data_IF_720808414759
#
_entry.id   IF_720808414759
#
_cell.length_a   1.000
_cell.length_b   1.000
_cell.length_c   1.000
_cell.angle_alpha   90.00
_cell.angle_beta   90.00
_cell.angle_gamma   90.00
#
_symmetry.space_group_name_H-M   'P 1'
#
loop_
_entity.id
_entity.type
_entity.pdbx_description
1 polymer ?
#
# COMPACT_ATOMS: atom_id res chain seq x y z
N UNK A 1 18.54 -5.89 63.47
CA UNK A 1 19.42 -4.43 63.65
C UNK A 1 20.85 -4.26 63.51
N UNK A 2 21.35 -4.75 63.34
CA UNK A 2 23.03 -4.67 62.20
C UNK A 2 23.22 -4.25 60.88
N UNK A 3 22.53 -4.50 60.17
CA UNK A 3 22.58 -4.06 59.01
C UNK A 3 22.49 -2.12 58.79
N UNK A 4 22.02 -1.46 59.53
CA UNK A 4 22.25 0.15 59.39
C UNK A 4 23.62 0.74 60.06
N UNK A 5 24.14 -0.19 60.89
CA UNK A 5 25.68 -0.37 61.39
C UNK A 5 26.63 0.22 60.30
N UNK A 6 26.23 -0.99 59.57
CA UNK A 6 27.52 -1.34 58.69
C UNK A 6 26.95 -0.31 57.69
N UNK A 7 26.17 0.05 57.07
CA UNK A 7 25.69 1.30 55.68
C UNK A 7 26.16 2.61 56.56
N UNK A 8 26.42 2.95 57.84
CA UNK A 8 26.73 4.31 58.23
C UNK A 8 28.26 4.13 58.37
N UNK A 9 28.95 2.77 58.80
CA UNK A 9 30.69 3.08 59.09
C UNK A 9 31.04 3.10 57.63
N UNK A 10 30.29 2.48 56.33
CA UNK A 10 30.87 2.56 54.96
C UNK A 10 30.70 3.75 54.28
N UNK A 11 29.57 4.66 54.80
CA UNK A 11 29.35 6.21 54.49
C UNK A 11 30.55 7.07 54.91
N UNK A 12 30.85 6.83 56.49
CA UNK A 12 31.74 7.39 57.15
C UNK A 12 32.81 7.20 56.70
N UNK A 13 33.62 6.41 56.45
CA UNK A 13 34.53 5.76 55.64
C UNK A 13 34.92 6.48 54.31
N UNK A 14 33.63 6.98 53.61
CA UNK A 14 34.04 7.11 52.75
C UNK A 14 34.28 9.01 52.61
N UNK A 15 33.70 9.47 53.12
CA UNK A 15 33.14 11.05 53.63
C UNK A 15 34.46 11.40 54.45
N UNK A 16 35.02 10.86 55.34
CA UNK A 16 36.17 11.19 55.64
C UNK A 16 37.52 11.58 54.87
N UNK A 17 38.19 10.82 53.97
CA UNK A 17 38.50 11.23 52.68
C UNK A 17 38.59 12.34 52.06
N UNK A 18 37.55 11.94 51.83
CA UNK A 18 36.34 13.85 51.03
C UNK A 18 36.83 14.65 51.80
N UNK A 19 36.19 14.87 53.18
CA UNK A 19 36.69 15.83 54.04
C UNK A 19 37.73 16.25 54.12
N UNK A 20 38.68 15.50 54.17
CA UNK A 20 40.26 15.57 54.46
C UNK A 20 40.93 16.39 53.37
N UNK A 21 40.41 15.86 52.11
CA UNK A 21 40.91 16.80 50.86
C UNK A 21 40.62 18.32 50.14
N UNK A 22 39.36 18.06 50.36
CA UNK A 22 38.28 19.15 49.77
C UNK A 22 37.54 20.27 50.99
N UNK A 23 38.10 19.74 52.00
CA UNK A 23 37.52 20.57 53.00
C UNK A 23 35.66 20.56 53.31
N UNK A 24 35.63 20.99 54.41
CA UNK A 24 34.11 20.13 54.96
C UNK A 24 32.94 21.75 54.00
N UNK A 25 33.00 22.31 53.68
CA UNK A 25 32.28 23.79 53.08
C UNK A 25 31.86 23.05 51.76
N UNK A 26 33.10 22.21 51.02
CA UNK A 26 32.79 22.07 49.46
C UNK A 26 31.73 20.77 49.69
N UNK A 27 32.46 19.96 50.25
CA UNK A 27 31.51 18.40 50.68
C UNK A 27 30.07 18.97 50.67
N UNK A 28 29.33 19.90 51.62
CA UNK A 28 28.49 20.11 51.75
C UNK A 28 27.54 20.79 50.94
N UNK A 29 28.56 22.17 50.15
CA UNK A 29 27.81 22.32 48.87
C UNK A 29 27.59 21.41 47.89
N UNK A 30 28.51 20.48 47.85
CA UNK A 30 28.05 19.64 46.58
C UNK A 30 26.79 18.53 47.21
N UNK A 31 27.06 18.06 48.62
CA UNK A 31 25.61 17.61 48.78
C UNK A 31 24.57 18.46 48.63
N UNK A 32 24.50 19.27 49.11
CA UNK A 32 23.04 20.69 48.64
C UNK A 32 23.08 20.43 47.05
N UNK A 33 23.60 20.36 46.40
CA UNK A 33 23.11 20.23 44.47
C UNK A 33 23.39 19.29 44.13
N UNK A 34 23.91 17.88 44.84
CA UNK A 34 22.97 16.66 44.88
C UNK A 34 21.81 16.31 45.18
N UNK A 35 21.15 16.60 46.47
CA UNK A 35 20.23 16.80 47.02
C UNK A 35 18.83 17.62 46.26
N UNK A 36 19.05 18.72 45.57
CA UNK A 36 18.70 19.87 44.69
C UNK A 36 18.58 18.87 43.50
N UNK A 37 19.48 18.27 42.86
CA UNK A 37 19.25 17.34 41.81
C UNK A 37 18.46 16.34 42.03
N UNK A 38 18.64 15.39 42.71
CA UNK A 38 17.44 14.63 43.39
C UNK A 38 16.01 14.64 43.13
N UNK A 39 16.02 16.09 43.99
CA UNK A 39 14.57 16.87 44.01
C UNK A 39 13.96 16.89 42.92
N UNK A 40 14.82 17.79 41.64
CA UNK A 40 14.16 18.02 40.52
C UNK A 40 13.74 16.36 39.84
N UNK A 41 14.39 15.43 39.68
CA UNK A 41 14.15 13.84 39.05
C UNK A 41 12.93 13.79 39.22
N UNK A 42 12.95 13.44 41.13
CA UNK A 42 11.83 13.25 41.56
C UNK A 42 10.28 13.74 41.44
N UNK A 43 10.38 14.68 41.06
CA UNK A 43 9.88 15.58 40.79
C UNK A 43 9.29 15.32 38.88
N UNK A 44 10.26 15.19 38.42
CA UNK A 44 10.56 14.83 36.87
C UNK A 44 9.66 13.91 36.72
N UNK A 45 9.86 12.81 38.01
CA UNK A 45 9.35 11.12 37.68
C UNK A 45 7.70 10.97 38.03
N UNK A 46 7.20 12.15 38.88
CA UNK A 46 5.75 12.15 39.11
C UNK A 46 4.94 12.95 38.41
N UNK A 47 5.76 13.49 37.22
CA UNK A 47 4.87 14.29 36.40
C UNK A 47 5.43 13.45 35.09
N UNK A 48 5.52 12.18 34.30
CA UNK A 48 5.68 11.46 34.08
C UNK A 48 4.42 11.20 33.35
N UNK A 49 4.23 12.07 32.44
CA UNK A 49 2.84 11.91 31.76
C UNK A 49 2.70 11.17 30.90
N UNK A 50 1.74 10.12 30.85
CA UNK A 50 0.92 9.43 30.28
C UNK A 50 1.46 9.77 28.67
N UNK A 51 2.30 9.28 28.07
CA UNK A 51 2.98 9.11 27.13
C UNK A 51 1.73 9.11 26.74
N UNK A 52 0.86 9.51 25.18
CA UNK A 52 -0.58 9.38 24.52
C UNK A 52 0.64 8.46 23.32
N UNK A 53 0.20 6.80 23.04
CA UNK A 53 0.58 5.80 23.07
C UNK A 53 0.49 6.40 21.00
N UNK A 54 2.01 6.91 20.88
CA UNK A 54 2.06 6.98 19.06
C UNK A 54 1.51 6.65 18.72
N UNK A 55 0.07 6.89 18.30
CA UNK A 55 -0.11 6.18 17.28
C UNK A 55 0.71 6.04 16.13
N UNK A 56 1.06 4.94 15.97
CA UNK A 56 1.96 4.46 14.73
C UNK A 56 0.76 4.95 13.39
N UNK A 57 0.70 6.50 12.98
CA UNK A 57 0.28 6.32 11.65
C UNK A 57 1.22 6.32 10.87
N UNK A 58 0.27 5.35 9.91
CA UNK A 58 0.99 4.85 8.65
C UNK A 58 1.54 5.84 7.75
N UNK A 59 2.78 5.88 7.50
CA UNK A 59 2.86 6.89 6.77
C UNK A 59 2.30 6.65 5.59
N UNK A 60 2.61 8.19 4.89
CA UNK A 60 1.73 8.74 3.76
C UNK A 60 2.53 8.61 2.77
N UNK A 61 2.21 8.39 1.34
CA UNK A 61 2.70 7.96 -0.25
C UNK A 61 3.19 9.01 -0.27
N UNK A 62 3.14 10.08 0.16
CA UNK A 62 4.48 11.15 -0.03
C UNK A 62 5.64 11.58 0.80
N UNK A 63 4.99 11.20 2.16
CA UNK A 63 6.15 10.81 3.14
C UNK A 63 7.28 9.81 3.06
N UNK A 64 6.50 8.49 2.19
CA UNK A 64 7.29 7.81 2.08
C UNK A 64 8.98 7.97 0.47
N UNK A 65 7.81 8.91 -0.03
CA UNK A 65 8.68 9.62 -1.58
C UNK A 65 9.42 11.23 -0.97
N UNK A 66 9.27 11.50 0.13
CA UNK A 66 9.78 12.52 0.69
C UNK A 66 11.23 11.94 1.46
N UNK A 67 11.34 10.65 2.05
CA UNK A 67 12.18 9.71 2.55
C UNK A 67 13.12 9.17 1.38
N UNK A 68 13.19 9.10 0.30
CA UNK A 68 14.33 8.41 -0.29
C UNK A 68 15.33 9.43 -0.58
N UNK A 69 16.18 9.35 -0.85
CA UNK A 69 17.69 9.99 -1.07
C UNK A 69 18.17 9.83 -2.45
N UNK A 70 16.75 10.81 -3.59
CA UNK A 70 17.20 10.01 -4.77
C UNK A 70 17.92 11.22 -5.71
N UNK A 71 18.55 11.09 -6.76
CA UNK A 71 18.92 12.69 -7.56
C UNK A 71 18.28 13.48 -7.65
N UNK A 72 17.79 14.78 -7.56
CA UNK A 72 17.34 15.69 -7.30
C UNK A 72 16.78 16.27 -8.59
N UNK A 73 16.35 15.50 -9.87
CA UNK A 73 15.25 15.15 -11.02
C UNK A 73 14.38 14.40 -10.84
N UNK A 74 14.58 13.31 -10.21
CA UNK A 74 13.71 12.43 -9.95
C UNK A 74 12.81 12.18 -8.87
N UNK A 75 12.95 13.45 -8.41
CA UNK A 75 12.21 13.67 -6.62
C UNK A 75 10.88 14.27 -7.32
N UNK A 76 11.12 15.52 -7.75
CA UNK A 76 9.73 16.13 -8.61
C UNK A 76 8.60 14.89 -9.00
N UNK A 77 8.49 14.32 -9.47
CA UNK A 77 7.72 13.23 -10.80
C UNK A 77 7.61 12.37 -9.46
N UNK A 78 8.01 11.51 -8.96
CA UNK A 78 8.18 10.76 -7.61
C UNK A 78 6.89 11.24 -6.89
N UNK A 79 7.23 12.46 -6.21
CA UNK A 79 6.76 13.15 -5.54
C UNK A 79 4.94 13.42 -5.80
N UNK A 80 4.98 13.91 -7.07
CA UNK A 80 3.57 14.26 -7.67
C UNK A 80 2.97 13.13 -7.89
N UNK A 81 3.84 11.75 -8.28
CA UNK A 81 2.88 10.69 -8.24
C UNK A 81 2.42 9.96 -7.12
N UNK A 82 3.21 10.57 -5.80
CA UNK A 82 2.87 9.81 -4.76
C UNK A 82 1.73 11.23 -4.35
N UNK A 83 1.12 12.04 -4.39
CA UNK A 83 0.47 13.13 -4.03
C UNK A 83 -0.91 12.68 -4.23
N UNK A 84 -0.64 12.18 -5.88
CA UNK A 84 -2.12 11.36 -7.23
C UNK A 84 -2.29 10.53 -6.35
N UNK A 85 -1.67 9.46 -6.08
CA UNK A 85 -2.31 8.30 -4.85
C UNK A 85 -2.58 8.60 -3.85
N UNK A 86 -1.91 9.61 -2.94
CA UNK A 86 -2.94 9.53 -2.10
C UNK A 86 -4.41 10.12 -1.89
N UNK A 87 -4.53 11.34 -3.63
CA UNK A 87 -5.42 11.58 -3.72
C UNK A 87 -6.29 10.97 -4.28
N UNK A 88 -6.06 9.77 -4.87
CA UNK A 88 -6.75 8.68 -5.94
C UNK A 88 -7.09 8.85 -6.87
N UNK A 89 -5.92 9.79 -7.65
CA UNK A 89 -6.26 10.16 -8.66
C UNK A 89 -4.93 9.38 -9.87
N UNK A 90 -4.24 8.38 -9.36
CA UNK A 90 -3.77 7.30 -9.58
C UNK A 90 -3.66 6.55 -9.15
N UNK A 91 -3.95 5.29 -9.64
CA UNK A 91 -4.47 4.14 -9.36
C UNK A 91 -5.50 4.13 -8.06
N UNK A 92 -6.61 4.51 -8.50
CA UNK A 92 -7.60 4.79 -7.57
C UNK A 92 -8.11 3.22 -6.65
N UNK A 93 -7.84 2.13 -7.61
CA UNK A 93 -8.63 0.79 -6.71
C UNK A 93 -6.93 -0.03 -6.72
N UNK A 94 -7.83 -1.07 -5.48
CA UNK A 94 -6.58 -2.00 -5.14
C UNK A 94 -6.29 -2.85 -6.56
N UNK A 95 -7.41 -2.88 -7.68
CA UNK A 95 -7.63 -3.81 -8.67
C UNK A 95 -6.51 -3.05 -9.70
N UNK A 96 -6.59 -1.61 -9.51
CA UNK A 96 -5.31 -0.63 -10.79
C UNK A 96 -3.72 -1.17 -10.44
N UNK A 97 -4.00 -0.94 -8.84
CA UNK A 97 -2.40 -1.24 -8.32
C UNK A 97 -2.02 -2.72 -8.69
N UNK A 98 -2.93 -3.40 -8.51
CA UNK A 98 -2.55 -5.18 -9.07
C UNK A 98 -2.49 -5.02 -10.51
N UNK A 99 -3.12 -4.93 -11.05
CA UNK A 99 -3.10 -4.51 -12.37
C UNK A 99 -1.36 -3.64 -13.07
N UNK A 100 -1.56 -2.67 -12.80
CA UNK A 100 -0.47 -1.84 -12.99
C UNK A 100 1.22 -2.37 -12.47
N UNK A 101 1.23 -3.44 -11.21
CA UNK A 101 1.89 -3.94 -10.99
C UNK A 101 2.37 -5.59 -12.12
N UNK A 102 1.29 -5.77 -12.46
CA UNK A 102 1.36 -7.34 -13.02
C UNK A 102 1.71 -6.77 -14.48
N UNK A 103 1.63 -5.47 -15.31
CA UNK A 103 2.05 -5.35 -16.50
C UNK A 103 3.06 -4.96 -16.29
N UNK A 104 4.18 -4.78 -15.39
CA UNK A 104 5.42 -4.59 -14.85
C UNK A 104 6.08 -5.83 -14.80
N UNK A 105 5.58 -7.12 -14.43
CA UNK A 105 6.11 -8.20 -14.20
C UNK A 105 6.52 -8.45 -12.51
N UNK A 106 5.92 -7.75 -12.07
CA UNK A 106 5.83 -8.15 -10.24
C UNK A 106 4.68 -8.58 -9.97
N UNK A 107 4.89 -10.14 -9.49
CA UNK A 107 4.17 -11.03 -8.92
C UNK A 107 3.38 -10.22 -7.27
N UNK A 108 2.59 -9.90 -7.39
CA UNK A 108 1.53 -9.56 -6.10
C UNK A 108 0.75 -10.64 -5.79
N UNK A 109 1.63 -11.71 -5.11
CA UNK A 109 0.41 -12.24 -3.76
C UNK A 109 -0.83 -11.22 -3.51
N UNK A 110 -1.69 -11.77 -2.25
CA UNK A 110 -3.11 -10.93 -2.07
C UNK A 110 -2.24 -9.74 -1.34
N UNK A 111 -2.94 -8.60 -2.74
CA UNK A 111 -2.81 -7.15 -2.25
C UNK A 111 -4.33 -6.89 -1.42
N UNK A 112 -4.14 -6.63 -0.50
CA UNK A 112 -6.17 -6.22 1.03
C UNK A 112 -5.95 -4.52 0.52
N UNK A 113 -4.89 -4.18 0.92
CA UNK A 113 -5.53 -2.61 1.05
C UNK A 113 -3.91 -2.08 0.42
N UNK A 114 -5.02 -0.95 -0.88
CA UNK A 114 -4.08 -0.05 -1.55
C UNK A 114 -3.19 0.31 -1.17
N UNK A 115 -3.41 1.26 0.05
CA UNK A 115 -2.20 2.02 1.00
C UNK A 115 -0.76 0.89 1.04
N UNK A 116 -1.10 -0.11 1.80
CA UNK A 116 -0.26 -1.13 1.79
C UNK A 116 0.70 -1.52 0.75
N UNK A 117 0.00 -1.20 -0.72
CA UNK A 117 1.00 -1.25 -1.71
C UNK A 117 1.72 -0.50 -2.57
N UNK A 118 1.34 0.59 -1.91
CA UNK A 118 2.22 1.73 -2.37
C UNK A 118 4.10 1.70 -2.54
N UNK A 119 4.21 0.79 -1.19
CA UNK A 119 5.51 0.45 -1.24
C UNK A 119 6.20 0.10 -2.66
N UNK A 120 5.44 -1.16 -3.40
CA UNK A 120 5.37 -1.57 -3.96
C UNK A 120 5.61 -1.07 -5.34
N UNK A 121 4.91 -0.56 -5.55
CA UNK A 121 4.86 0.33 -6.69
C UNK A 121 5.98 1.69 -6.53
N UNK A 122 6.29 2.36 -5.57
CA UNK A 122 7.11 3.13 -5.25
C UNK A 122 8.62 2.09 -6.03
N UNK A 123 9.39 1.12 -5.56
CA UNK A 123 9.96 0.34 -5.79
C UNK A 123 9.97 0.28 -7.76
N UNK A 124 8.96 0.12 -8.21
CA UNK A 124 8.14 -0.14 -9.64
C UNK A 124 9.04 1.31 -10.37
N UNK A 125 8.36 2.27 -9.46
CA UNK A 125 8.58 3.86 -10.14
C UNK A 125 10.21 4.10 -9.85
N UNK A 126 11.01 3.19 -9.09
CA UNK A 126 12.40 3.75 -9.11
C UNK A 126 13.10 2.47 -10.45
N UNK A 127 12.67 1.82 -10.53
CA UNK A 127 12.98 1.02 -11.61
C UNK A 127 12.92 1.66 -12.79
N UNK A 128 12.05 2.18 -13.42
CA UNK A 128 11.36 3.02 -14.52
C UNK A 128 12.63 3.59 -15.12
N UNK A 129 12.61 3.93 -16.26
CA UNK A 129 13.44 4.82 -16.94
C UNK A 129 13.02 5.90 -17.16
N UNK A 130 14.03 7.15 -16.57
CA UNK A 130 13.63 9.08 -16.25
C UNK A 130 11.85 8.94 -17.20
N UNK A 131 12.32 9.06 -18.71
CA UNK A 131 11.31 9.66 -19.66
C UNK A 131 10.06 8.84 -19.25
N UNK A 132 9.96 7.28 -18.86
CA UNK A 132 8.72 6.57 -18.86
C UNK A 132 8.24 7.24 -17.41
N UNK A 133 8.79 7.50 -16.11
CA UNK A 133 8.30 8.32 -15.00
C UNK A 133 7.67 9.44 -16.00
N UNK A 134 8.77 10.64 -16.21
CA UNK A 134 7.53 11.80 -16.76
C UNK A 134 6.67 11.40 -17.81
N UNK A 135 6.48 10.27 -18.49
CA UNK A 135 5.62 9.77 -19.52
C UNK A 135 4.04 10.02 -18.46
N UNK A 136 5.03 8.91 -17.54
CA UNK A 136 3.73 8.66 -16.29
C UNK A 136 2.79 9.37 -15.72
N UNK A 137 3.87 10.90 -14.95
CA UNK A 137 3.38 12.18 -14.55
C UNK A 137 2.42 12.84 -15.59
N UNK A 138 2.84 12.65 -16.72
CA UNK A 138 2.06 13.53 -17.81
C UNK A 138 0.51 13.17 -18.28
N UNK A 139 0.53 11.68 -18.37
CA UNK A 139 -0.64 10.51 -18.73
C UNK A 139 -1.59 11.08 -17.86
N UNK A 140 -1.72 11.54 -16.43
CA UNK A 140 -2.98 11.82 -16.28
C UNK A 140 -3.63 11.15 -15.34
N UNK A 141 -3.75 9.57 -16.06
CA UNK A 141 -4.45 8.37 -15.65
C UNK A 141 -4.02 7.24 -16.25
N UNK A 142 -2.89 6.48 -15.05
CA UNK A 142 -3.09 4.89 -15.82
C UNK A 142 -4.47 4.89 -15.23
N UNK A 143 -5.49 4.55 -15.94
CA UNK A 143 -6.66 3.85 -15.90
C UNK A 143 -6.11 2.71 -16.80
N UNK A 144 -5.76 1.45 -16.43
CA UNK A 144 -5.22 0.10 -16.69
C UNK A 144 -6.66 -0.12 -17.74
N UNK A 145 -6.34 -0.72 -18.96
CA UNK A 145 -7.46 -1.22 -20.10
C UNK A 145 -8.86 -1.35 -19.44
N UNK A 146 -9.57 -1.28 -18.53
CA UNK A 146 -10.50 -2.00 -17.39
C UNK A 146 -11.41 -0.17 -17.85
N UNK A 147 -11.32 0.49 -18.95
CA UNK A 147 -12.65 1.53 -19.22
C UNK A 147 -13.48 0.31 -20.64
N UNK A 148 -12.62 -0.81 -20.81
CA UNK A 148 -13.26 -2.06 -21.81
C UNK A 148 -13.69 -3.08 -20.96
N UNK A 149 -13.47 -3.14 -19.83
CA UNK A 149 -14.26 -4.11 -19.05
C UNK A 149 -16.18 -3.94 -19.34
N UNK A 150 -16.70 -2.89 -19.08
CA UNK A 150 -18.16 -2.32 -19.74
C UNK A 150 -18.28 -2.48 -20.99
N UNK A 151 -16.86 -2.40 -21.74
CA UNK A 151 -17.36 -2.57 -23.30
C UNK A 151 -17.50 -4.08 -23.27
N UNK A 152 -16.75 -5.17 -23.25
CA UNK A 152 -16.61 -6.70 -23.08
C UNK A 152 -17.65 -7.19 -22.40
N UNK A 153 -18.44 -6.59 -21.56
CA UNK A 153 -19.51 -6.82 -20.94
C UNK A 153 -20.89 -6.51 -21.76
N UNK A 154 -20.73 -4.96 -22.67
CA UNK A 154 -21.60 -4.96 -22.84
C UNK A 154 -21.60 -5.83 -24.17
N UNK A 155 -20.77 -6.26 -25.04
CA UNK A 155 -20.43 -6.90 -26.01
C UNK A 155 -20.95 -8.27 -26.00
N UNK A 156 -20.69 -9.10 -24.80
CA UNK A 156 -21.27 -10.25 -24.37
C UNK A 156 -22.29 -9.96 -24.47
N UNK A 157 -23.14 -8.47 -23.51
CA UNK A 157 -24.71 -8.82 -23.45
C UNK A 157 -25.67 -9.32 -24.44
N UNK A 158 -24.94 -8.23 -25.70
CA UNK A 158 -25.12 -7.93 -27.12
C UNK A 158 -25.34 -9.19 -27.69
N UNK A 159 -23.95 -9.92 -27.55
CA UNK A 159 -23.59 -11.25 -28.55
C UNK A 159 -25.31 -12.54 -27.95
N UNK A 160 -25.14 -12.41 -26.78
CA UNK A 160 -25.79 -13.27 -26.09
C UNK A 160 -27.59 -13.02 -26.67
N UNK A 161 -27.85 -11.67 -26.64
CA UNK A 161 -29.27 -11.25 -27.33
C UNK A 161 -29.34 -11.99 -28.79
N UNK A 162 -28.78 -11.14 -29.65
CA UNK A 162 -28.51 -11.89 -30.79
C UNK A 162 -28.64 -13.26 -31.33
N UNK A 163 -28.01 -13.85 -30.05
CA UNK A 163 -28.07 -15.53 -30.17
C UNK A 163 -29.64 -16.06 -29.99
N UNK A 164 -30.47 -15.42 -28.75
CA UNK A 164 -31.66 -16.35 -28.20
C UNK A 164 -32.67 -15.72 -29.58
N UNK A 165 -32.47 -14.60 -30.34
CA UNK A 165 -33.49 -14.46 -31.23
C UNK A 165 -33.64 -15.41 -32.45
N UNK A 166 -32.68 -16.07 -32.55
CA UNK A 166 -32.68 -17.45 -33.50
C UNK A 166 -33.33 -18.65 -32.87
N UNK A 167 -33.96 -18.23 -31.83
CA UNK A 167 -33.83 -20.14 -31.46
C UNK A 167 -35.63 -19.99 -31.03
N UNK A 168 -36.35 -18.76 -31.45
CA UNK A 168 -37.81 -18.39 -31.77
C UNK A 168 -38.59 -18.54 -32.98
N UNK A 169 -38.11 -19.40 -34.04
CA UNK A 169 -39.07 -19.35 -35.15
C UNK A 169 -39.16 -20.63 -35.89
N UNK A 170 -40.41 -21.40 -35.01
CA UNK A 170 -40.82 -22.47 -35.40
C UNK A 170 -42.43 -22.74 -34.79
N UNK A 171 -43.45 -22.27 -35.47
CA UNK A 171 -44.84 -22.38 -34.82
C UNK A 171 -45.07 -24.06 -35.67
N UNK A 172 -45.49 -24.58 -34.99
CA UNK A 172 -46.03 -26.03 -35.12
C UNK A 172 -47.56 -25.82 -36.03
N UNK A 173 -47.86 -26.26 -37.11
CA UNK A 173 -49.00 -26.65 -37.72
C UNK A 173 -48.99 -27.52 -38.42
N UNK A 174 -49.48 -29.03 -38.25
CA UNK A 174 -49.58 -30.35 -39.18
C UNK A 174 -50.65 -29.96 -39.52
N UNK A 175 -51.13 -29.98 -40.92
CA UNK A 175 -51.97 -30.85 -41.87
C UNK A 175 -51.01 -31.37 -42.75
N UNK A 176 -50.91 -32.71 -43.11
CA UNK A 176 -52.12 -33.60 -43.94
C UNK A 176 -51.68 -33.87 -45.11
N UNK A 177 -51.62 -35.13 -45.51
CA UNK A 177 -52.40 -35.67 -46.87
C UNK A 177 -51.72 -35.65 -48.30
N UNK A 178 -51.33 -36.59 -48.59
CA UNK A 178 -51.57 -37.54 -50.19
C UNK A 178 -50.52 -37.44 -50.95
N UNK A 179 -49.79 -38.37 -51.08
CA UNK A 179 -48.92 -39.21 -51.97
C UNK A 179 -49.69 -38.89 -53.62
N UNK A 180 -48.90 -38.89 -54.97
CA UNK A 180 -49.24 -39.55 -55.73
C UNK A 180 -48.04 -40.10 -56.40
N UNK A 181 -47.11 -41.23 -56.44
CA UNK A 181 -46.52 -41.79 -57.19
C UNK A 181 -47.10 -41.59 -58.86
N UNK A 182 -46.21 -41.03 -59.75
CA UNK A 182 -46.29 -40.79 -60.61
C UNK A 182 -45.14 -41.33 -61.42
N UNK A 183 -44.77 -42.57 -62.22
CA UNK A 183 -43.33 -42.70 -63.08
C UNK A 183 -42.96 -41.81 -64.05
N UNK A 184 -41.61 -42.04 -64.54
CA UNK A 184 -41.12 -42.08 -66.09
C UNK A 184 -40.01 -41.68 -66.33
N UNK A 185 -39.34 -42.45 -67.23
CA UNK A 185 -38.19 -42.32 -67.98
C UNK A 185 -37.38 -41.04 -67.76
N UNK A 186 -36.58 -41.49 -68.03
CA UNK A 186 -35.59 -41.99 -68.51
C UNK A 186 -34.23 -41.35 -69.06
N UNK A 187 -33.12 -41.31 -70.15
CA UNK A 187 -31.78 -41.28 -70.87
C UNK A 187 -30.80 -40.56 -69.71
N UNK A 188 -29.73 -40.91 -69.53
CA UNK A 188 -28.70 -41.28 -70.76
C UNK A 188 -27.86 -40.17 -71.42
N UNK A 189 -26.51 -40.28 -71.59
CA UNK A 189 -25.69 -39.84 -72.28
C UNK A 189 -24.88 -38.40 -71.58
N UNK A 190 -23.41 -38.15 -71.82
CA UNK A 190 -22.54 -38.63 -72.30
C UNK A 190 -21.63 -37.61 -72.81
N UNK A 191 -19.97 -38.07 -72.17
CA UNK A 191 -18.74 -37.22 -72.61
C UNK A 191 -18.98 -35.64 -72.52
N UNK A 192 -17.87 -34.92 -72.46
CA UNK A 192 -16.14 -35.44 -72.81
C UNK A 192 -15.06 -35.07 -71.70
#
# INVERSE_FOLDING_TARGET
MTEMTNKYHLLRSLLVPLLREWGYDTVLQCLAEAQAKQAKEDLSLTADKRNPAKHYRRPNAVEMAERLDTAGDRKEPLRSLAARFDAKTFLPTASDVRHFLEMRGQDLGSVKQRQDSFKKVLDVLLSMADDELMLLQASGTHAGPTQLGPLSDAIKATSAAVRNTDSYAEPAAAEESVEPRLKSAGNDAVKS
#
